data_IF_995663307394
#
_entry.id   IF_995663307394
#
_cell.length_a   1.000
_cell.length_b   1.000
_cell.length_c   1.000
_cell.angle_alpha   90.00
_cell.angle_beta   90.00
_cell.angle_gamma   90.00
#
_symmetry.space_group_name_H-M   'P 1'
#
loop_
_entity.id
_entity.type
_entity.pdbx_description
1 polymer ?
#
# COMPACT_ATOMS: atom_id res chain seq x y z
N UNK A 1 -30.25 -7.75 -54.59
CA UNK A 1 -29.11 -7.06 -53.46
C UNK A 1 -28.42 -7.71 -54.00
N UNK A 2 -27.09 -6.97 -54.43
CA UNK A 2 -26.03 -7.49 -55.40
C UNK A 2 -25.06 -7.95 -54.61
N UNK A 3 -24.70 -9.66 -54.19
CA UNK A 3 -23.64 -10.45 -53.41
C UNK A 3 -22.68 -10.00 -52.93
N UNK A 4 -21.92 -8.97 -53.75
CA UNK A 4 -20.38 -8.01 -53.67
C UNK A 4 -21.43 -7.22 -52.46
N UNK A 5 -22.62 -5.76 -52.23
CA UNK A 5 -22.70 -5.22 -51.39
C UNK A 5 -23.30 -6.12 -50.35
N UNK A 6 -23.89 -6.95 -50.30
CA UNK A 6 -23.91 -7.84 -49.19
C UNK A 6 -22.39 -8.53 -48.08
N UNK A 7 -21.72 -8.71 -48.91
CA UNK A 7 -20.45 -8.96 -48.05
C UNK A 7 -19.97 -7.74 -47.94
N UNK A 8 -19.56 -6.30 -48.05
CA UNK A 8 -19.21 -4.91 -48.22
C UNK A 8 -20.07 -4.99 -46.77
N UNK A 9 -20.90 -4.90 -46.70
CA UNK A 9 -21.86 -3.88 -45.49
C UNK A 9 -21.70 -4.92 -44.13
N UNK A 10 -21.32 -6.32 -44.63
CA UNK A 10 -21.58 -7.62 -43.74
C UNK A 10 -20.01 -7.08 -42.77
N UNK A 11 -18.91 -6.83 -43.36
CA UNK A 11 -17.56 -6.83 -43.61
C UNK A 11 -17.36 -5.01 -42.67
N UNK A 12 -18.16 -3.97 -43.04
CA UNK A 12 -18.60 -2.96 -42.22
C UNK A 12 -19.04 -2.99 -40.94
N UNK A 13 -20.18 -4.06 -41.17
CA UNK A 13 -21.11 -4.32 -39.49
C UNK A 13 -20.03 -4.83 -38.66
N UNK A 14 -19.23 -5.69 -38.86
CA UNK A 14 -18.49 -6.40 -38.12
C UNK A 14 -17.17 -5.68 -37.39
N UNK A 15 -16.44 -4.96 -38.29
CA UNK A 15 -15.66 -3.71 -37.72
C UNK A 15 -15.68 -3.12 -37.01
N UNK A 16 -17.71 -2.22 -36.83
CA UNK A 16 -17.88 -1.16 -36.52
C UNK A 16 -18.75 -2.02 -35.25
N UNK A 17 -19.19 -3.11 -34.97
CA UNK A 17 -20.04 -3.54 -34.02
C UNK A 17 -19.01 -4.50 -32.99
N UNK A 18 -17.90 -4.69 -33.75
CA UNK A 18 -17.07 -5.92 -32.71
C UNK A 18 -16.63 -5.49 -31.84
N UNK A 19 -15.44 -4.01 -31.86
CA UNK A 19 -15.12 -2.93 -30.79
C UNK A 19 -16.13 -2.93 -29.72
N UNK A 20 -17.48 -2.95 -30.09
CA UNK A 20 -18.49 -2.08 -29.27
C UNK A 20 -18.80 -3.04 -28.28
N UNK A 21 -19.01 -4.24 -28.86
CA UNK A 21 -19.66 -5.07 -28.13
C UNK A 21 -18.45 -6.19 -27.13
N UNK A 22 -17.22 -6.03 -28.15
CA UNK A 22 -16.39 -6.06 -27.09
C UNK A 22 -16.03 -5.24 -25.51
N UNK A 23 -15.92 -4.04 -26.17
CA UNK A 23 -16.38 -3.25 -24.74
C UNK A 23 -17.41 -3.96 -23.95
N UNK A 24 -18.55 -3.91 -24.36
CA UNK A 24 -19.66 -4.32 -23.65
C UNK A 24 -19.21 -5.46 -22.83
N UNK A 25 -19.02 -6.60 -23.43
CA UNK A 25 -18.66 -7.56 -22.58
C UNK A 25 -17.59 -7.47 -21.60
N UNK A 26 -16.43 -6.67 -21.89
CA UNK A 26 -16.13 -6.48 -20.55
C UNK A 26 -16.58 -5.80 -19.37
N UNK A 27 -17.45 -5.00 -19.66
CA UNK A 27 -18.20 -3.64 -19.01
C UNK A 27 -18.58 -4.71 -17.75
N UNK A 28 -19.03 -5.90 -17.89
CA UNK A 28 -19.60 -6.72 -16.33
C UNK A 28 -18.57 -7.09 -15.73
N UNK A 29 -17.65 -7.05 -15.96
CA UNK A 29 -15.90 -7.99 -15.73
C UNK A 29 -16.08 -7.06 -14.31
N UNK A 30 -16.15 -8.21 -12.92
CA UNK A 30 -15.79 -7.70 -12.11
C UNK A 30 -14.25 -7.81 -11.57
N UNK A 31 -13.79 -6.95 -11.21
CA UNK A 31 -12.30 -7.40 -11.00
C UNK A 31 -12.36 -8.11 -9.89
N UNK A 32 -11.87 -9.28 -9.80
CA UNK A 32 -11.71 -9.96 -8.70
C UNK A 32 -10.46 -9.61 -7.94
N UNK A 33 -10.44 -8.98 -7.16
CA UNK A 33 -9.14 -9.06 -6.04
C UNK A 33 -9.12 -9.34 -5.05
N UNK A 34 -8.43 -10.26 -4.21
CA UNK A 34 -8.29 -10.78 -2.96
C UNK A 34 -8.22 -9.19 -1.39
N UNK A 35 -9.17 -9.08 -1.15
CA UNK A 35 -8.92 -7.99 0.33
C UNK A 35 -7.43 -8.47 1.04
N UNK A 36 -7.16 -7.16 1.45
CA UNK A 36 -6.27 -7.22 2.29
C UNK A 36 -6.50 -7.52 3.69
N UNK A 37 -6.20 -8.39 4.40
CA UNK A 37 -6.98 -8.89 5.66
C UNK A 37 -6.70 -7.60 7.06
N UNK A 38 -7.11 -7.76 7.58
CA UNK A 38 -6.63 -6.71 9.02
C UNK A 38 -5.87 -7.88 9.55
N UNK A 39 -4.47 -7.42 9.70
CA UNK A 39 -3.97 -8.24 11.01
C UNK A 39 -3.84 -7.29 12.45
N UNK A 40 -3.60 -6.46 12.64
CA UNK A 40 -3.71 -5.53 14.10
C UNK A 40 -4.68 -4.39 13.96
N UNK A 41 -5.90 -4.53 15.04
CA UNK A 41 -6.60 -2.71 15.35
C UNK A 41 -6.11 -2.28 15.93
N UNK A 42 -6.26 -1.02 16.12
CA UNK A 42 -5.76 -0.01 16.98
C UNK A 42 -4.14 0.52 17.47
N UNK A 43 -3.63 0.46 16.48
CA UNK A 43 -2.32 0.97 15.97
C UNK A 43 -2.19 2.44 16.73
N UNK A 44 -1.16 2.65 17.48
CA UNK A 44 -1.30 4.41 17.70
C UNK A 44 -1.30 5.50 17.11
N UNK A 45 -1.45 6.40 16.89
CA UNK A 45 -1.38 7.20 16.33
C UNK A 45 -0.79 8.53 16.73
N UNK A 46 -0.21 9.57 16.25
CA UNK A 46 1.14 10.39 16.30
C UNK A 46 0.92 11.32 16.94
N UNK A 47 0.17 11.10 18.00
CA UNK A 47 -0.10 11.98 19.25
C UNK A 47 0.99 12.74 20.11
N UNK A 48 1.33 14.31 19.97
CA UNK A 48 2.42 14.34 19.81
C UNK A 48 3.74 14.43 19.46
N UNK A 49 3.54 14.02 18.32
CA UNK A 49 4.95 13.94 17.70
C UNK A 49 5.14 14.98 16.35
N UNK A 50 6.22 15.91 16.47
CA UNK A 50 6.37 16.82 16.08
C UNK A 50 6.80 16.95 14.46
N UNK A 51 6.47 17.66 13.65
CA UNK A 51 6.50 17.83 12.35
C UNK A 51 6.92 19.16 11.50
N UNK A 52 7.65 19.03 10.20
CA UNK A 52 7.90 20.11 9.62
C UNK A 52 6.43 21.20 9.02
N UNK A 53 5.43 20.82 9.30
CA UNK A 53 3.82 20.58 8.79
C UNK A 53 3.26 21.38 9.52
N UNK A 54 2.91 22.68 8.97
CA UNK A 54 1.98 23.45 9.99
C UNK A 54 0.87 22.74 10.67
N UNK A 55 0.58 21.79 10.14
CA UNK A 55 -0.57 20.90 10.83
C UNK A 55 0.05 19.38 11.44
N UNK A 56 -0.40 19.25 12.66
CA UNK A 56 -0.24 17.78 12.98
C UNK A 56 -0.95 16.68 12.12
N UNK A 57 0.84 15.77 11.91
CA UNK A 57 0.54 14.96 11.09
C UNK A 57 -0.27 13.69 11.75
N UNK A 58 -1.23 12.78 11.22
CA UNK A 58 -2.23 11.53 12.13
C UNK A 58 -1.91 10.41 10.77
N UNK A 59 -2.28 9.48 11.38
CA UNK A 59 -2.28 8.13 10.76
C UNK A 59 -4.11 8.05 10.19
N UNK A 60 -4.87 8.26 11.49
CA UNK A 60 -6.06 8.55 11.41
C UNK A 60 -6.84 9.35 9.64
N UNK A 61 -7.79 8.35 9.33
CA UNK A 61 -8.49 8.96 8.53
C UNK A 61 -7.53 9.10 6.92
N UNK A 62 -6.01 8.41 7.07
CA UNK A 62 -5.09 8.60 5.78
C UNK A 62 -5.07 6.67 5.96
N UNK A 63 -4.84 6.16 4.44
CA UNK A 63 -3.67 5.11 4.21
C UNK A 63 -2.56 5.69 3.75
N UNK A 64 -1.84 5.47 5.14
CA UNK A 64 -0.09 5.67 5.19
C UNK A 64 0.27 4.22 5.46
N UNK A 65 1.61 4.89 4.51
CA UNK A 65 2.96 3.64 4.71
C UNK A 65 3.58 4.24 5.76
N UNK A 66 3.94 3.75 6.67
CA UNK A 66 4.50 3.60 7.51
C UNK A 66 6.36 2.89 7.58
N UNK A 67 7.31 4.32 8.15
CA UNK A 67 8.10 3.50 8.28
C UNK A 67 9.26 4.28 9.73
N UNK A 68 10.16 3.69 9.84
CA UNK A 68 10.86 3.95 10.74
C UNK A 68 12.46 3.74 10.46
N UNK A 69 13.10 5.48 10.19
CA UNK A 69 14.38 5.68 9.72
C UNK A 69 15.92 5.70 10.57
N UNK A 70 15.17 5.86 12.17
CA UNK A 70 15.85 5.86 13.46
C UNK A 70 16.76 6.80 13.42
N UNK A 71 18.22 7.38 14.20
CA UNK A 71 18.66 8.11 14.66
C UNK A 71 19.57 8.55 13.25
N UNK A 72 19.76 7.44 12.33
CA UNK A 72 20.78 8.63 11.14
C UNK A 72 19.93 7.90 9.36
N UNK A 73 19.22 9.14 9.76
CA UNK A 73 17.70 8.96 8.25
C UNK A 73 18.32 9.08 6.88
N UNK A 74 20.26 9.57 6.97
CA UNK A 74 21.06 9.92 5.91
C UNK A 74 20.70 8.74 5.08
N UNK A 75 21.67 7.68 6.47
CA UNK A 75 21.87 6.09 6.03
C UNK A 75 20.75 5.10 5.46
N UNK A 76 19.00 5.62 5.14
CA UNK A 76 18.14 5.21 4.76
C UNK A 76 17.86 5.90 2.95
N UNK A 77 18.92 6.50 2.93
CA UNK A 77 19.10 6.76 1.34
C UNK A 77 17.93 5.96 0.49
N UNK A 78 18.54 4.64 0.11
CA UNK A 78 18.09 3.43 -0.53
C UNK A 78 16.86 3.38 -0.25
N UNK A 79 16.36 3.03 0.79
CA UNK A 79 14.70 2.96 1.32
C UNK A 79 13.84 3.78 0.89
N UNK A 80 14.74 4.83 1.47
CA UNK A 80 13.69 6.31 0.79
C UNK A 80 13.30 6.55 -0.50
N UNK A 81 14.82 6.08 -1.58
CA UNK A 81 14.31 5.85 -3.03
C UNK A 81 13.31 5.17 -3.77
N UNK A 82 13.55 4.11 -3.36
CA UNK A 82 12.86 3.16 -3.73
C UNK A 82 11.73 3.45 -2.89
N UNK A 83 11.15 3.62 -1.77
CA UNK A 83 9.85 4.23 -1.45
C UNK A 83 9.06 4.98 -2.62
N UNK A 84 10.13 6.29 -2.58
CA UNK A 84 9.31 7.25 -3.71
C UNK A 84 9.23 6.92 -4.54
N UNK A 85 10.52 5.84 -5.48
CA UNK A 85 10.44 5.78 -6.98
C UNK A 85 9.43 4.82 -6.94
N UNK A 86 8.49 3.87 -5.75
CA UNK A 86 7.86 2.16 -6.18
C UNK A 86 6.75 2.62 -5.86
N UNK A 87 6.39 3.54 -4.62
CA UNK A 87 5.07 3.30 -4.30
C UNK A 87 4.79 5.17 -4.07
N UNK A 88 5.30 6.15 -3.51
CA UNK A 88 4.68 7.28 -3.43
C UNK A 88 5.00 7.69 -5.15
N UNK A 89 5.42 7.58 -5.67
CA UNK A 89 5.09 8.58 -7.36
C UNK A 89 4.05 7.72 -8.38
N UNK A 90 3.69 6.51 -7.49
CA UNK A 90 2.31 6.32 -7.93
C UNK A 90 1.15 6.42 -7.28
N UNK A 91 0.94 6.85 -6.36
CA UNK A 91 0.12 7.03 -5.64
C UNK A 91 -0.21 8.34 -4.67
N UNK A 92 0.79 9.29 -5.16
CA UNK A 92 0.60 10.48 -4.94
C UNK A 92 -0.43 11.52 -5.02
N UNK A 93 -0.99 11.51 -5.88
CA UNK A 93 -2.62 11.96 -6.83
C UNK A 93 -3.61 11.48 -5.34
N UNK A 94 -3.36 10.52 -4.58
CA UNK A 94 -4.71 9.99 -3.62
C UNK A 94 -4.35 11.42 -2.71
N UNK A 95 -5.53 12.10 -2.17
CA UNK A 95 -5.87 13.61 -1.07
C UNK A 95 -5.49 12.98 0.10
N UNK A 96 -5.72 11.46 0.27
CA UNK A 96 -5.47 10.48 1.28
C UNK A 96 -4.51 9.53 2.00
N UNK A 97 -3.61 9.74 0.48
CA UNK A 97 -2.12 8.54 0.63
C UNK A 97 -1.34 10.00 1.70
N UNK A 98 -0.20 8.80 2.18
CA UNK A 98 0.81 9.66 2.81
C UNK A 98 1.65 8.43 3.34
N UNK A 99 3.18 8.77 3.08
CA UNK A 99 3.70 8.32 3.25
C UNK A 99 4.51 8.70 4.87
N UNK A 100 4.95 8.49 6.18
CA UNK A 100 4.97 8.98 7.04
C UNK A 100 6.54 8.33 7.90
N UNK A 101 7.47 8.94 8.05
CA UNK A 101 8.81 8.35 8.15
C UNK A 101 9.03 8.80 9.85
N UNK A 102 8.86 8.06 10.78
CA UNK A 102 9.15 7.80 12.39
C UNK A 102 10.70 8.04 12.46
N UNK A 103 11.00 9.15 13.18
CA UNK A 103 12.64 9.62 13.59
C UNK A 103 12.56 9.62 15.22
N UNK A 104 13.60 10.23 15.53
CA UNK A 104 14.38 10.50 17.11
C UNK A 104 14.23 11.71 16.44
N UNK A 105 13.51 12.69 18.40
CA UNK A 105 14.08 13.94 18.29
C UNK A 105 15.79 14.01 17.73
N UNK A 106 15.79 15.27 17.73
CA UNK A 106 17.23 15.65 17.13
C UNK A 106 17.89 15.40 15.69
N UNK A 107 16.75 14.50 15.33
CA UNK A 107 17.33 13.93 13.76
C UNK A 107 16.84 14.99 12.61
N UNK A 108 16.33 16.34 13.02
CA UNK A 108 15.48 17.23 12.54
C UNK A 108 16.65 17.72 10.89
N UNK A 109 17.57 17.57 11.18
CA UNK A 109 18.87 18.39 10.27
C UNK A 109 19.25 17.11 9.06
N UNK A 110 19.27 15.83 9.44
CA UNK A 110 19.79 14.90 8.88
C UNK A 110 18.29 14.84 7.74
N UNK A 111 17.20 14.59 8.70
CA UNK A 111 16.25 13.98 7.62
C UNK A 111 15.58 15.49 6.60
N UNK A 112 16.06 17.03 7.42
CA UNK A 112 16.05 17.83 6.14
C UNK A 112 16.92 17.33 4.36
N UNK A 113 17.82 17.25 5.38
CA UNK A 113 19.14 16.91 3.88
C UNK A 113 18.94 15.55 2.98
N UNK A 114 18.44 14.50 3.60
CA UNK A 114 17.49 13.53 3.01
C UNK A 114 16.30 13.82 2.02
N UNK A 115 15.52 14.61 2.60
CA UNK A 115 14.28 15.40 2.36
C UNK A 115 14.77 16.31 0.91
N UNK A 116 15.75 17.08 0.86
CA UNK A 116 16.32 17.65 -0.10
C UNK A 116 16.71 16.93 -1.52
N UNK A 117 17.38 15.71 -0.90
CA UNK A 117 17.42 14.86 -1.79
C UNK A 117 16.68 14.34 -2.72
N UNK A 118 15.52 14.03 -2.25
CA UNK A 118 14.44 13.67 -2.57
C UNK A 118 13.21 13.96 -3.64
N UNK A 119 13.72 15.69 -3.10
CA UNK A 119 12.74 16.71 -3.29
C UNK A 119 13.47 16.97 -4.66
N UNK A 120 14.79 16.64 -5.36
CA UNK A 120 15.79 17.30 -6.32
C UNK A 120 15.00 17.54 -7.39
N UNK A 121 13.64 16.82 -7.85
CA UNK A 121 13.12 16.72 -9.12
C UNK A 121 11.43 17.26 -8.98
N UNK A 122 10.96 16.56 -7.83
CA UNK A 122 9.67 17.02 -7.37
C UNK A 122 9.52 17.37 -6.10
N UNK A 123 8.51 18.05 -5.43
CA UNK A 123 7.73 18.24 -4.10
C UNK A 123 6.98 17.21 -3.35
N UNK A 124 7.09 16.52 -2.19
CA UNK A 124 6.65 15.62 -1.82
C UNK A 124 5.99 16.18 -0.60
N UNK A 125 4.81 16.04 -1.18
CA UNK A 125 3.66 16.64 -0.48
C UNK A 125 3.12 16.17 0.66
N UNK A 126 2.93 14.76 -0.07
CA UNK A 126 2.46 13.76 1.24
C UNK A 126 3.28 12.69 1.44
N UNK A 127 4.30 13.27 1.72
CA UNK A 127 5.98 12.39 2.27
C UNK A 127 6.29 13.65 3.69
N UNK A 128 6.54 12.77 4.90
CA UNK A 128 6.11 13.70 6.40
C UNK A 128 7.49 12.67 7.13
N UNK A 129 8.21 13.64 7.27
CA UNK A 129 9.14 13.36 8.85
C UNK A 129 7.92 13.70 10.05
N UNK A 130 8.36 13.29 11.20
CA UNK A 130 7.69 13.02 12.40
C UNK A 130 8.46 12.72 13.54
N UNK A 131 8.82 13.49 14.38
CA UNK A 131 9.64 13.05 15.38
C UNK A 131 9.38 13.19 16.42
N UNK A 132 9.94 11.94 17.53
CA UNK A 132 8.93 11.75 18.66
C UNK A 132 10.33 11.11 19.81
N UNK A 133 9.71 11.12 20.65
CA UNK A 133 10.87 10.58 22.03
C UNK A 133 10.99 8.89 21.51
N UNK A 134 12.24 8.44 21.90
CA UNK A 134 12.29 6.92 21.37
C UNK A 134 11.43 5.82 22.53
N UNK A 135 10.97 6.51 22.94
CA UNK A 135 9.40 5.57 24.06
C UNK A 135 8.59 5.34 23.32
N UNK A 136 8.51 6.48 22.59
CA UNK A 136 6.85 6.77 21.92
C UNK A 136 6.95 6.28 20.42
N UNK A 137 8.35 6.49 19.72
CA UNK A 137 8.73 5.48 18.64
C UNK A 137 8.46 3.97 19.10
N UNK A 138 9.03 3.68 20.10
CA UNK A 138 8.69 2.12 20.53
C UNK A 138 7.61 1.61 20.95
N UNK A 139 6.71 2.51 21.20
CA UNK A 139 5.39 2.38 21.53
C UNK A 139 4.72 2.41 20.50
N UNK A 140 4.37 3.13 19.28
CA UNK A 140 4.27 2.61 17.99
C UNK A 140 4.60 1.51 17.19
N UNK A 141 5.37 1.36 17.42
CA UNK A 141 5.93 0.43 16.85
C UNK A 141 5.75 -1.03 17.24
N UNK A 142 5.57 -1.21 18.58
CA UNK A 142 4.68 -2.29 19.72
C UNK A 142 3.24 -2.53 19.44
N UNK A 143 2.58 -1.99 18.60
CA UNK A 143 1.02 -1.02 18.76
C UNK A 143 1.24 -2.20 17.39
N UNK A 144 1.89 -2.48 15.99
CA UNK A 144 1.84 -2.91 15.09
C UNK A 144 1.61 -4.46 15.09
N UNK A 145 2.20 -5.20 16.64
CA UNK A 145 2.71 -6.67 17.10
C UNK A 145 2.87 -7.22 15.62
N UNK A 146 4.08 -6.81 15.23
CA UNK A 146 4.42 -7.57 14.45
C UNK A 146 6.13 -8.23 14.69
N UNK A 147 6.53 -9.10 14.46
CA UNK A 147 7.90 -9.91 14.78
C UNK A 147 9.15 -8.95 14.45
N UNK A 148 8.73 -7.87 13.67
CA UNK A 148 10.18 -7.50 13.04
C UNK A 148 10.25 -6.41 14.35
N UNK A 149 11.78 -6.34 15.00
CA UNK A 149 12.09 -5.25 16.14
C UNK A 149 12.52 -4.29 15.11
N UNK A 150 13.12 -3.04 15.43
CA UNK A 150 13.70 -2.31 15.53
C UNK A 150 14.72 -2.18 16.29
N UNK A 151 16.27 -2.13 15.43
CA UNK A 151 17.70 -2.11 16.08
C UNK A 151 17.45 -1.10 16.86
N UNK A 152 18.76 -0.77 17.51
CA UNK A 152 19.28 -0.07 18.57
C UNK A 152 18.99 1.73 18.27
N UNK A 153 19.37 1.96 16.85
CA UNK A 153 18.94 3.18 16.43
C UNK A 153 17.57 3.48 16.54
N UNK A 154 17.00 2.53 16.67
CA UNK A 154 15.30 2.92 16.48
C UNK A 154 15.09 3.02 14.86
N UNK A 155 15.87 1.90 13.99
CA UNK A 155 15.23 1.76 12.87
C UNK A 155 15.15 0.25 12.29
N UNK A 156 14.37 0.47 11.34
CA UNK A 156 14.10 -0.33 10.10
C UNK A 156 14.29 -0.36 8.62
N UNK A 157 14.78 -1.39 7.46
CA UNK A 157 14.21 -1.39 6.58
C UNK A 157 12.66 -2.01 5.96
N UNK A 158 11.86 -2.45 6.50
CA UNK A 158 10.56 -2.85 6.66
C UNK A 158 9.65 -1.37 7.17
N UNK A 159 8.54 -1.48 6.19
CA UNK A 159 7.56 -0.65 5.93
C UNK A 159 6.23 -1.03 6.28
N UNK A 160 5.02 -0.27 6.82
CA UNK A 160 3.81 -1.09 7.19
C UNK A 160 2.86 -0.18 6.42
N UNK A 161 1.83 -0.06 5.96
CA UNK A 161 0.64 -0.36 5.26
C UNK A 161 -0.84 -0.01 6.70
N UNK A 162 -0.63 1.39 7.07
CA UNK A 162 -1.97 1.62 7.94
C UNK A 162 -3.05 2.21 6.91
N UNK A 163 -4.52 1.44 7.98
CA UNK A 163 -5.42 1.81 6.85
C UNK A 163 -5.88 3.28 7.73
N UNK A 164 -6.94 4.44 7.31
CA UNK A 164 -7.75 5.41 7.53
C UNK A 164 -8.33 4.90 8.91
N UNK A 165 -9.06 3.40 9.46
CA UNK A 165 -9.02 3.16 10.74
C UNK A 165 -8.27 2.51 11.73
N UNK A 166 -6.54 3.33 11.79
CA UNK A 166 -5.73 2.98 12.43
C UNK A 166 -5.46 0.90 12.48
N UNK A 167 -5.88 0.51 11.66
CA UNK A 167 -5.21 -1.06 11.70
C UNK A 167 -4.27 -1.02 10.82
N UNK A 168 -3.29 -2.15 11.17
CA UNK A 168 -2.37 -2.53 10.66
C UNK A 168 -2.71 -3.54 9.44
N UNK A 169 -2.71 -3.19 7.69
CA UNK A 169 -2.72 -4.16 6.85
C UNK A 169 -1.90 -4.69 5.68
N UNK A 170 -2.10 -6.20 5.35
CA UNK A 170 -1.41 -7.10 4.92
C UNK A 170 -2.19 -8.63 4.41
N UNK A 171 -0.98 -9.43 5.03
CA UNK A 171 -2.13 -10.69 4.16
C UNK A 171 -1.63 -12.12 5.45
N UNK A 172 -3.01 -12.59 5.92
CA UNK A 172 -2.55 -13.98 6.70
C UNK A 172 -2.20 -14.78 5.94
N UNK A 173 -2.05 -15.22 4.29
CA UNK A 173 -1.35 -15.94 3.86
C UNK A 173 -0.95 -16.15 3.05
N UNK A 174 0.40 -15.20 3.15
CA UNK A 174 1.64 -14.83 1.21
C UNK A 174 2.20 -16.03 0.68
N UNK A 175 1.92 -17.24 0.98
CA UNK A 175 2.03 -18.25 0.10
C UNK A 175 1.87 -18.17 -1.32
N UNK A 176 2.80 -18.40 -2.31
CA UNK A 176 2.68 -18.63 -4.05
C UNK A 176 2.29 -19.73 -4.21
N UNK A 177 1.12 -19.99 -5.44
CA UNK A 177 0.69 -21.36 -5.97
C UNK A 177 1.85 -21.94 -5.78
N UNK A 178 2.50 -22.36 -6.51
CA UNK A 178 3.48 -23.15 -5.89
C UNK A 178 3.87 -23.61 -4.74
N UNK A 179 3.92 -22.66 -3.43
CA UNK A 179 4.09 -22.89 -2.38
C UNK A 179 2.83 -23.47 -1.79
N UNK A 180 1.80 -23.67 -2.36
CA UNK A 180 0.59 -23.75 -1.84
C UNK A 180 0.57 -25.42 -2.29
N UNK A 181 0.67 -25.83 -3.44
CA UNK A 181 0.98 -26.61 -4.58
C UNK A 181 1.66 -27.62 -3.39
N UNK A 182 3.07 -27.07 -2.91
CA UNK A 182 3.88 -28.09 -2.32
C UNK A 182 3.48 -28.30 -0.49
N UNK A 183 2.48 -27.53 -0.09
CA UNK A 183 1.68 -27.59 1.60
C UNK A 183 2.93 -26.68 2.20
N UNK A 184 3.66 -25.85 1.80
CA UNK A 184 4.47 -25.30 2.28
C UNK A 184 3.93 -24.41 3.78
N UNK A 185 4.37 -24.75 5.01
CA UNK A 185 3.10 -23.78 6.36
C UNK A 185 3.05 -22.38 6.14
N UNK A 186 1.87 -21.87 6.18
CA UNK A 186 1.28 -20.45 6.64
C UNK A 186 2.23 -19.89 6.44
N UNK A 187 2.49 -18.83 6.20
CA UNK A 187 3.36 -17.55 6.90
C UNK A 187 2.56 -16.15 6.62
N UNK A 188 2.72 -15.11 7.46
CA UNK A 188 1.85 -13.91 7.06
C UNK A 188 2.72 -12.98 6.59
N UNK A 189 2.37 -11.99 6.03
CA UNK A 189 2.80 -10.87 5.41
C UNK A 189 2.61 -9.81 6.14
N UNK A 190 2.94 -8.94 6.95
CA UNK A 190 2.70 -7.57 7.69
C UNK A 190 3.30 -6.50 7.55
N UNK A 191 4.54 -6.80 6.88
CA UNK A 191 5.51 -5.68 6.30
C UNK A 191 6.26 -5.74 5.17
N UNK A 192 6.69 -4.73 4.64
CA UNK A 192 7.94 -4.78 3.19
C UNK A 192 9.28 -4.66 3.58
N UNK A 193 9.78 -5.07 2.85
CA UNK A 193 11.05 -4.96 2.77
C UNK A 193 11.70 -3.67 1.89
N UNK A 194 12.24 -2.52 2.07
CA UNK A 194 11.99 -1.61 1.55
C UNK A 194 13.24 -1.38 0.71
N UNK A 195 14.46 -2.66 1.20
CA UNK A 195 15.28 -2.65 0.07
C UNK A 195 15.43 -3.54 -1.63
N UNK A 196 14.23 -4.02 -1.12
CA UNK A 196 13.95 -5.11 -1.94
C UNK A 196 12.41 -4.47 -3.18
N UNK A 197 13.41 -4.24 -4.16
CA UNK A 197 12.57 -3.56 -5.25
C UNK A 197 11.32 -4.72 -5.83
N UNK A 198 11.69 -5.87 -5.63
CA UNK A 198 11.07 -6.65 -5.72
C UNK A 198 9.04 -6.78 -4.88
N UNK A 199 9.46 -6.42 -3.40
CA UNK A 199 8.42 -6.78 -2.23
C UNK A 199 7.89 -5.34 -2.65
N UNK A 200 8.49 -4.11 -2.86
CA UNK A 200 7.84 -2.48 -2.67
C UNK A 200 6.93 -2.96 -4.22
N UNK A 201 7.48 -3.27 -5.45
CA UNK A 201 7.10 -3.06 -6.62
C UNK A 201 5.87 -4.11 -7.17
N UNK A 202 5.81 -5.36 -6.57
CA UNK A 202 5.65 -6.21 -7.00
C UNK A 202 4.20 -6.59 -5.52
N UNK A 203 4.69 -6.70 -4.42
CA UNK A 203 3.71 -6.82 -3.40
C UNK A 203 3.08 -5.84 -2.91
N UNK A 204 4.06 -4.80 -2.51
CA UNK A 204 3.57 -3.59 -1.62
C UNK A 204 2.71 -2.42 -2.49
N UNK A 205 2.88 -2.44 -3.75
CA UNK A 205 1.86 -1.55 -4.92
C UNK A 205 1.15 -2.06 -5.27
N UNK A 206 0.62 -3.32 -5.42
CA UNK A 206 -0.80 -4.25 -5.70
C UNK A 206 -1.34 -3.89 -4.46
N UNK A 207 -1.12 -4.49 -3.02
CA UNK A 207 -2.16 -4.06 -1.86
C UNK A 207 -2.29 -2.60 -1.68
N UNK A 208 -1.61 -1.67 -1.70
CA UNK A 208 -2.11 0.01 -1.96
C UNK A 208 -3.13 0.21 -2.55
N UNK A 209 -3.01 -0.39 -3.68
CA UNK A 209 -4.00 -0.35 -5.04
C UNK A 209 -5.47 -1.28 -4.42
N UNK A 210 -5.19 -2.41 -4.06
CA UNK A 210 -6.23 -3.30 -3.62
C UNK A 210 -7.00 -2.41 -2.68
N UNK A 211 -6.12 -1.68 -1.94
CA UNK A 211 -7.25 -1.11 -0.69
C UNK A 211 -7.88 0.46 -1.06
N UNK A 212 -6.70 1.21 -2.17
CA UNK A 212 -8.23 2.38 -3.03
C UNK A 212 -8.94 1.54 -3.62
N UNK A 213 -8.91 0.11 -4.04
CA UNK A 213 -10.16 -0.41 -4.81
C UNK A 213 -11.27 -0.70 -3.48
N UNK A 214 -11.12 -1.11 -2.28
CA UNK A 214 -11.98 -1.30 -1.05
C UNK A 214 -12.36 0.22 -0.85
N UNK A 215 -11.77 1.17 -0.89
CA UNK A 215 -12.00 2.11 -0.55
C UNK A 215 -13.18 3.24 -1.22
N UNK A 216 -12.84 2.82 -2.86
CA UNK A 216 -13.79 3.27 -3.75
C UNK A 216 -15.10 2.62 -3.70
N UNK A 217 -14.83 1.30 -3.18
CA UNK A 217 -16.28 0.48 -3.22
C UNK A 217 -17.33 0.44 -2.41
N UNK A 218 -16.50 0.76 -0.72
CA UNK A 218 -16.95 1.07 0.36
C UNK A 218 -18.02 2.08 0.47
N UNK A 219 -16.97 3.38 -0.58
CA UNK A 219 -17.85 4.82 -0.62
C UNK A 219 -19.03 4.37 -1.35
N UNK A 220 -19.15 3.49 -2.29
CA UNK A 220 -20.01 3.32 -3.30
C UNK A 220 -21.39 2.21 -2.88
N UNK A 221 -21.11 1.76 -1.46
CA UNK A 221 -21.76 0.71 -1.16
C UNK A 221 -21.77 -0.23 -1.56
N UNK A 222 -21.09 -0.72 -2.38
CA UNK A 222 -20.96 -2.11 -3.15
C UNK A 222 -19.68 -3.06 -2.66
N UNK A 223 -19.21 -2.71 -1.43
CA UNK A 223 -17.85 -3.57 -0.76
C UNK A 223 -18.87 -4.77 0.40
N UNK A 224 -18.73 -5.61 -0.19
CA UNK A 224 -18.92 -7.21 1.08
C UNK A 224 -17.77 -7.84 1.14
N UNK A 225 -17.41 -7.56 2.63
CA UNK A 225 -16.12 -8.39 3.08
C UNK A 225 -16.62 -9.72 3.49
N UNK A 226 -17.86 -10.49 3.78
CA UNK A 226 -18.40 -11.05 4.35
C UNK A 226 -18.47 -12.62 3.47
N UNK A 227 -18.92 -12.10 1.74
CA UNK A 227 -18.70 -13.29 1.30
C UNK A 227 -17.58 -13.84 1.00
N UNK A 228 -16.82 -12.43 0.22
CA UNK A 228 -15.09 -13.47 -0.21
C UNK A 228 -14.49 -14.02 1.49
N UNK A 229 -14.35 -13.71 2.30
CA UNK A 229 -13.89 -14.41 4.25
C UNK A 229 -14.70 -15.90 3.82
N UNK A 230 -16.13 -15.87 3.47
CA UNK A 230 -16.36 -17.13 3.86
C UNK A 230 -16.45 -18.02 2.82
N UNK A 231 -16.26 -17.54 1.49
CA UNK A 231 -15.51 -18.16 0.07
C UNK A 231 -13.87 -18.92 0.06
N UNK A 232 -13.24 -17.82 0.84
CA UNK A 232 -11.71 -18.44 0.73
C UNK A 232 -11.96 -19.81 2.14
N UNK A 233 -12.67 -20.02 3.18
CA UNK A 233 -13.08 -20.59 3.81
C UNK A 233 -13.34 -22.00 4.20
N UNK A 234 -14.19 -21.97 2.34
CA UNK A 234 -15.05 -22.75 2.11
C UNK A 234 -14.18 -23.49 1.09
N UNK A 235 -13.04 -23.02 0.63
CA UNK A 235 -12.06 -23.82 0.10
C UNK A 235 -10.81 -24.58 0.40
N UNK A 236 -10.55 -24.97 2.11
CA UNK A 236 -9.82 -24.86 2.64
C UNK A 236 -10.05 -26.71 3.03
N UNK A 237 -11.16 -27.14 2.71
CA UNK A 237 -11.88 -27.74 3.60
C UNK A 237 -12.71 -29.05 2.38
N UNK A 238 -11.55 -29.08 1.38
CA UNK A 238 -11.53 -30.68 0.26
C UNK A 238 -9.82 -30.72 0.17
#
# INVERSE_FOLDING_TARGET
MNTKQIKRNAILGILFFLPVTFLLFLYPAKHNYNTLDVLTNGVLDLNGFSSDADAPILLEDHLTVLGFFGMHPIGKHTTASNLKELVYDKFKGFKKFQIVIVLPEGTEEEARTLKAELMKYEELKFWHFVYGSPNSIKAIHQSLNVPDALDANLATDHVYIIDNELSLRGRLDDRTDNELASKKPVYQKASYDAIKVADLKNKMSEDVRVLFTEYRQKRKGNFDSTSRRANDLKGTDE
#
